data_IF_386236595180
#
_entry.id   IF_386236595180
#
_cell.length_a   1.000
_cell.length_b   1.000
_cell.length_c   1.000
_cell.angle_alpha   90.00
_cell.angle_beta   90.00
_cell.angle_gamma   90.00
#
_symmetry.space_group_name_H-M   'P 1'
#
loop_
_entity.id
_entity.type
_entity.pdbx_description
1 polymer ?
#
# COMPACT_ATOMS: atom_id res chain seq x y z
N UNK A 1 14.50 9.87 32.27
CA UNK A 1 12.48 10.67 31.84
C UNK A 1 13.37 10.90 30.28
N UNK A 2 12.37 10.49 29.70
CA UNK A 2 12.52 10.40 27.94
C UNK A 2 11.35 11.23 27.54
N UNK A 3 11.70 12.25 27.38
CA UNK A 3 11.02 13.08 26.91
C UNK A 3 10.78 13.28 25.22
N UNK A 4 9.24 13.15 25.28
CA UNK A 4 8.30 12.86 23.36
C UNK A 4 8.16 13.98 23.40
N UNK A 5 8.37 14.28 22.07
CA UNK A 5 8.15 15.39 21.42
C UNK A 5 7.33 14.96 20.36
N UNK A 6 5.95 16.22 20.39
CA UNK A 6 4.95 16.14 19.70
C UNK A 6 4.89 17.08 18.77
N UNK A 7 4.99 17.03 17.80
CA UNK A 7 4.22 18.12 16.58
C UNK A 7 2.67 17.78 15.83
N UNK A 8 1.82 18.87 16.25
CA UNK A 8 0.58 18.45 15.70
C UNK A 8 0.41 20.04 14.44
N UNK A 9 0.27 19.51 13.66
CA UNK A 9 -0.28 20.34 11.89
C UNK A 9 -1.65 20.12 11.92
N UNK A 10 -2.35 21.38 11.67
CA UNK A 10 -3.67 21.23 11.25
C UNK A 10 -3.66 22.39 9.95
N UNK A 11 -4.30 21.50 9.05
CA UNK A 11 -4.38 22.34 7.87
C UNK A 11 -5.79 22.34 7.23
N UNK A 12 -6.48 23.09 6.96
CA UNK A 12 -8.27 23.08 6.71
C UNK A 12 -8.67 22.01 8.01
N UNK A 13 -9.31 20.77 7.56
CA UNK A 13 -10.20 20.18 7.97
C UNK A 13 -9.77 18.74 8.19
N UNK A 14 -8.14 18.65 7.94
CA UNK A 14 -7.37 17.52 8.38
C UNK A 14 -6.05 17.83 9.67
N UNK A 15 -6.27 17.63 10.24
CA UNK A 15 -4.99 17.40 11.80
C UNK A 15 -4.57 15.85 11.65
N UNK A 16 -3.04 16.04 11.70
CA UNK A 16 -2.34 14.93 11.90
C UNK A 16 -1.47 15.26 13.27
N UNK A 17 -0.79 14.09 13.39
CA UNK A 17 0.00 13.81 15.05
C UNK A 17 1.19 13.52 14.70
N UNK A 18 2.30 13.61 14.84
CA UNK A 18 3.79 13.17 14.93
C UNK A 18 4.61 13.10 16.25
N UNK A 19 4.68 12.11 16.55
CA UNK A 19 4.75 11.93 17.98
C UNK A 19 6.59 11.00 17.95
N UNK A 20 7.50 11.59 18.48
CA UNK A 20 8.95 10.92 18.43
C UNK A 20 10.11 11.22 19.50
N UNK A 21 10.31 10.38 19.83
CA UNK A 21 11.95 10.35 21.19
C UNK A 21 12.93 11.38 20.26
N UNK A 22 13.30 11.87 18.91
CA UNK A 22 14.19 12.25 18.49
C UNK A 22 13.93 13.29 18.03
N UNK A 23 14.43 14.52 18.89
CA UNK A 23 14.55 15.68 18.48
C UNK A 23 14.77 16.12 17.43
N UNK A 24 16.31 16.16 17.04
CA UNK A 24 16.73 16.26 15.51
C UNK A 24 15.97 16.11 14.88
N UNK A 25 15.75 14.84 14.59
CA UNK A 25 14.47 14.31 13.69
C UNK A 25 13.18 15.21 12.97
N UNK A 26 12.66 15.84 14.51
CA UNK A 26 11.53 16.17 14.69
C UNK A 26 11.35 17.74 14.16
N UNK A 27 12.84 18.46 14.48
CA UNK A 27 13.07 20.10 13.68
C UNK A 27 13.74 19.50 12.90
N UNK A 28 14.24 18.81 12.14
CA UNK A 28 14.13 18.61 10.61
C UNK A 28 13.25 18.30 9.88
N UNK A 29 12.20 17.86 10.40
CA UNK A 29 11.17 17.59 9.62
C UNK A 29 10.22 19.07 9.96
N UNK A 30 10.32 19.84 11.00
CA UNK A 30 9.63 21.40 11.10
C UNK A 30 9.77 21.98 9.48
N UNK A 31 11.01 21.97 10.19
CA UNK A 31 11.65 23.22 8.82
C UNK A 31 11.86 22.52 7.83
N UNK A 32 11.52 21.60 6.99
CA UNK A 32 11.44 20.91 5.82
C UNK A 32 10.10 21.48 5.48
N UNK A 33 9.04 21.23 6.39
CA UNK A 33 7.69 21.38 6.12
C UNK A 33 7.66 23.13 6.13
N UNK A 34 8.09 24.02 6.83
CA UNK A 34 8.22 25.61 6.79
C UNK A 34 8.52 25.82 5.96
N UNK A 35 9.56 25.77 4.90
CA UNK A 35 10.09 25.38 3.91
C UNK A 35 9.27 25.70 2.52
N UNK A 36 9.17 24.11 2.60
CA UNK A 36 7.80 24.00 1.71
C UNK A 36 6.47 25.15 1.11
N UNK A 37 6.27 25.47 2.81
CA UNK A 37 4.98 26.42 2.67
C UNK A 37 5.22 28.05 2.22
N UNK A 38 6.40 28.28 3.12
CA UNK A 38 7.22 29.60 2.60
C UNK A 38 7.42 29.80 1.22
N UNK A 39 7.03 29.28 0.99
CA UNK A 39 7.59 29.50 -0.79
C UNK A 39 6.95 28.97 -1.92
N UNK A 40 5.37 29.31 -1.37
CA UNK A 40 4.09 29.37 -1.91
C UNK A 40 3.38 31.22 -2.11
N UNK A 41 4.07 32.07 -3.44
CA UNK A 41 3.33 32.99 -3.60
C UNK A 41 2.16 32.98 -3.86
N UNK A 42 0.74 33.61 -3.85
CA UNK A 42 -0.33 33.47 -3.98
C UNK A 42 -0.40 34.00 -5.13
N UNK A 43 -0.64 33.75 -6.53
CA UNK A 43 -1.83 34.38 -7.54
C UNK A 43 -1.46 33.22 -8.73
N UNK A 44 -2.46 32.13 -9.42
CA UNK A 44 -3.15 32.49 -10.78
C UNK A 44 -2.57 31.88 -11.93
N UNK A 45 -3.18 30.68 -12.22
CA UNK A 45 -3.24 31.00 -14.02
C UNK A 45 -2.38 29.28 -14.26
N UNK A 46 -2.80 28.41 -14.24
CA UNK A 46 -2.84 27.33 -15.57
C UNK A 46 -1.33 27.43 -16.22
N UNK A 47 -0.74 26.70 -16.66
CA UNK A 47 -0.37 25.69 -17.64
C UNK A 47 0.88 24.76 -16.76
N UNK A 48 0.53 23.48 -17.63
CA UNK A 48 1.83 22.55 -17.74
C UNK A 48 2.78 21.48 -16.48
N UNK A 49 2.24 20.82 -16.29
CA UNK A 49 3.62 19.44 -16.05
C UNK A 49 4.04 19.52 -15.55
N UNK A 50 4.19 19.13 -14.39
CA UNK A 50 4.93 18.04 -13.12
C UNK A 50 3.87 16.80 -12.28
N UNK A 51 3.90 16.16 -13.30
CA UNK A 51 3.01 15.10 -12.68
C UNK A 51 3.82 14.18 -11.41
N UNK A 52 3.56 15.14 -10.26
CA UNK A 52 3.19 13.83 -9.17
C UNK A 52 2.23 13.23 -9.16
N UNK A 53 2.52 11.62 -9.22
CA UNK A 53 1.04 10.85 -9.22
C UNK A 53 0.50 10.95 -7.88
N UNK A 54 -1.21 11.16 -8.31
CA UNK A 54 -1.77 11.17 -7.47
C UNK A 54 -1.79 9.56 -6.89
N UNK A 55 -1.82 10.07 -5.43
CA UNK A 55 -2.30 8.58 -4.39
C UNK A 55 -3.46 7.86 -5.28
N UNK A 56 -3.19 6.86 -6.31
CA UNK A 56 -4.04 5.96 -6.90
C UNK A 56 -5.15 5.49 -5.70
N UNK A 57 -5.64 6.26 -5.42
CA UNK A 57 -7.04 5.90 -4.16
C UNK A 57 -8.00 5.19 -4.79
N UNK A 58 -6.94 3.71 -4.24
CA UNK A 58 -8.17 2.30 -4.12
C UNK A 58 -9.46 2.79 -2.89
N UNK A 59 -10.64 2.35 -3.39
CA UNK A 59 -11.65 2.41 -2.47
C UNK A 59 -11.53 1.78 -1.64
N UNK A 60 -11.30 2.12 -0.15
CA UNK A 60 -11.03 1.31 1.26
C UNK A 60 -12.41 0.67 1.84
N UNK A 61 -13.22 0.64 1.13
CA UNK A 61 -14.57 -0.20 1.23
C UNK A 61 -14.85 -1.39 0.14
N UNK A 62 -13.65 -1.66 -0.59
CA UNK A 62 -14.27 -2.82 -1.43
C UNK A 62 -13.92 -4.26 -0.70
N UNK A 63 -14.76 -5.08 -1.26
CA UNK A 63 -14.73 -6.77 -1.04
C UNK A 63 -13.74 -7.06 -1.31
N UNK A 64 -13.04 -8.44 -1.34
CA UNK A 64 -12.38 -8.88 -2.43
C UNK A 64 -12.70 -9.15 -3.61
N UNK A 65 -13.62 -9.52 -3.72
CA UNK A 65 -14.38 -10.12 -5.28
C UNK A 65 -14.47 -8.83 -5.63
N UNK A 66 -14.57 -8.01 -5.38
CA UNK A 66 -14.90 -6.77 -6.28
C UNK A 66 -13.45 -6.36 -6.79
N UNK A 67 -12.73 -5.92 -5.64
CA UNK A 67 -11.04 -5.88 -5.82
C UNK A 67 -10.74 -7.13 -6.86
N UNK A 68 -10.77 -8.28 -6.97
CA UNK A 68 -10.54 -9.15 -7.78
C UNK A 68 -10.89 -9.02 -9.02
N UNK A 69 -12.35 -8.58 -9.12
CA UNK A 69 -12.81 -8.00 -10.68
C UNK A 69 -12.58 -6.71 -11.49
N UNK A 70 -11.79 -5.83 -10.44
CA UNK A 70 -11.70 -4.45 -11.31
C UNK A 70 -10.53 -4.18 -11.05
N UNK A 71 -9.93 -4.83 -10.19
CA UNK A 71 -7.82 -4.67 -10.63
C UNK A 71 -7.39 -6.13 -10.81
N UNK A 72 -7.83 -7.48 -10.45
CA UNK A 72 -6.70 -8.36 -11.21
C UNK A 72 -7.37 -9.13 -11.91
N UNK A 73 -8.49 -9.03 -12.54
CA UNK A 73 -8.89 -9.71 -13.80
C UNK A 73 -9.02 -8.90 -14.76
N UNK A 74 -9.21 -7.67 -15.17
CA UNK A 74 -9.29 -6.87 -16.41
C UNK A 74 -7.66 -6.53 -16.69
N UNK A 75 -6.74 -6.37 -15.80
CA UNK A 75 -5.28 -6.65 -15.87
C UNK A 75 -4.58 -7.54 -16.48
N UNK A 76 -5.52 -8.61 -16.70
CA UNK A 76 -4.90 -9.88 -17.35
C UNK A 76 -4.19 -10.95 -16.14
N UNK A 77 -3.59 -10.50 -15.06
CA UNK A 77 -2.88 -11.15 -14.33
C UNK A 77 -3.29 -12.66 -13.85
N UNK A 78 -2.77 -13.51 -14.94
CA UNK A 78 -2.88 -15.09 -14.73
C UNK A 78 -1.94 -15.68 -13.83
N UNK A 79 -0.91 -15.20 -13.23
CA UNK A 79 0.23 -15.73 -12.39
C UNK A 79 -0.33 -15.62 -11.26
N UNK A 80 -0.51 -16.55 -10.39
CA UNK A 80 -1.00 -17.17 -8.67
C UNK A 80 -0.06 -16.50 -8.16
N UNK A 81 1.45 -16.61 -8.06
CA UNK A 81 2.52 -15.38 -7.27
C UNK A 81 1.71 -14.11 -7.22
N UNK A 82 1.55 -13.66 -8.57
CA UNK A 82 1.32 -11.85 -8.67
C UNK A 82 0.05 -11.75 -8.23
N UNK A 83 -1.17 -12.88 -8.12
CA UNK A 83 -2.34 -12.35 -7.90
C UNK A 83 -2.30 -12.67 -5.67
N UNK A 84 -2.04 -13.71 -5.26
CA UNK A 84 -1.34 -13.85 -3.99
C UNK A 84 -0.48 -11.95 -3.64
N UNK A 85 -0.15 -11.99 -4.26
CA UNK A 85 0.96 -10.08 -3.53
C UNK A 85 -0.49 -9.35 -3.50
N UNK A 86 -1.47 -9.51 -4.91
CA UNK A 86 -2.75 -8.52 -4.81
C UNK A 86 -3.53 -8.69 -3.16
N UNK A 87 -3.73 -10.41 -2.94
CA UNK A 87 -4.56 -10.54 -2.08
C UNK A 87 -3.46 -10.42 -0.68
N UNK A 88 -2.51 -9.89 -0.53
CA UNK A 88 -1.70 -9.46 0.39
C UNK A 88 -2.08 -7.96 0.76
N UNK A 89 -2.11 -7.61 -0.44
CA UNK A 89 -1.85 -5.75 -0.26
C UNK A 89 -3.24 -5.37 0.04
N UNK A 90 -4.77 -6.28 -0.49
CA UNK A 90 -6.13 -6.00 -0.36
C UNK A 90 -6.19 -6.41 1.31
N UNK A 91 -5.74 -7.15 2.38
CA UNK A 91 -5.71 -7.23 3.51
C UNK A 91 -4.81 -6.62 3.99
N UNK A 92 -3.17 -6.28 3.70
CA UNK A 92 -2.95 -4.84 4.65
C UNK A 92 -3.28 -3.69 3.98
N UNK A 93 -4.23 -3.52 3.44
CA UNK A 93 -4.00 -1.97 3.08
C UNK A 93 -5.39 -1.55 2.51
N UNK A 94 -6.62 -2.33 2.63
CA UNK A 94 -7.64 -2.12 2.21
C UNK A 94 -8.46 -2.76 3.75
N UNK A 95 -8.12 -3.92 4.49
CA UNK A 95 -8.49 -4.57 5.61
C UNK A 95 -7.86 -4.06 6.65
N UNK A 96 -6.84 -3.19 6.28
CA UNK A 96 -6.15 -2.80 7.84
C UNK A 96 -5.70 -4.00 8.40
N UNK A 97 -5.45 -5.37 7.78
CA UNK A 97 -4.96 -6.48 8.90
C UNK A 97 -3.27 -6.29 9.28
N UNK A 98 -3.09 -6.41 10.53
CA UNK A 98 -2.09 -6.19 10.55
C UNK A 98 -1.03 -7.70 10.51
N UNK A 99 -1.74 -9.10 10.72
CA UNK A 99 -1.04 -9.99 10.86
C UNK A 99 -1.62 -11.09 9.54
N UNK A 100 -0.99 -11.38 8.43
CA UNK A 100 -1.05 -12.09 7.40
C UNK A 100 -0.90 -12.97 7.74
N UNK A 101 -1.41 -14.46 7.44
CA UNK A 101 -1.29 -16.08 7.74
C UNK A 101 -1.27 -16.38 6.12
N UNK A 102 -0.86 -17.64 6.31
CA UNK A 102 -0.65 -18.30 4.42
C UNK A 102 -2.46 -18.80 4.55
N UNK A 103 -3.05 -18.82 5.76
CA UNK A 103 -4.46 -19.43 5.46
C UNK A 103 -5.57 -17.81 4.69
N UNK A 104 -5.15 -17.26 5.72
CA UNK A 104 -5.66 -16.11 5.28
C UNK A 104 -6.04 -15.61 3.44
N UNK A 105 -4.69 -15.78 2.84
CA UNK A 105 -4.48 -15.94 1.26
C UNK A 105 -5.49 -16.81 0.71
N UNK A 106 -5.00 -17.81 1.15
CA UNK A 106 -6.60 -19.25 0.70
C UNK A 106 -7.65 -18.42 0.87
N UNK A 107 -7.87 -18.11 2.16
CA UNK A 107 -9.48 -17.64 2.60
C UNK A 107 -9.96 -16.49 1.17
N UNK A 108 -8.75 -15.72 0.80
CA UNK A 108 -9.11 -14.54 -0.47
C UNK A 108 -9.34 -15.55 -1.63
N UNK A 109 -8.01 -16.66 -2.28
CA UNK A 109 -9.11 -17.28 -2.92
C UNK A 109 -10.34 -18.11 -3.00
N UNK A 110 -10.15 -18.74 -1.91
CA UNK A 110 -11.59 -19.15 -1.91
C UNK A 110 -13.07 -18.24 -1.89
N UNK A 111 -13.10 -17.10 -1.64
CA UNK A 111 -14.32 -15.90 -1.65
C UNK A 111 -13.77 -15.03 -3.25
N UNK A 112 -13.15 -15.29 -4.04
CA UNK A 112 -12.89 -14.84 -5.44
C UNK A 112 -13.70 -16.18 -6.08
N UNK A 113 -13.70 -17.37 -5.68
CA UNK A 113 -14.24 -18.17 -6.09
C UNK A 113 -12.98 -19.48 -6.99
N UNK A 114 -11.86 -18.84 -7.07
CA UNK A 114 -10.85 -18.98 -7.87
C UNK A 114 -10.85 -20.64 -7.93
N UNK A 115 -10.49 -20.80 -9.30
CA UNK A 115 -10.09 -22.29 -9.87
C UNK A 115 -9.21 -23.18 -8.84
N UNK A 116 -10.22 -24.41 -8.13
CA UNK A 116 -9.12 -25.21 -7.58
C UNK A 116 -8.14 -24.89 -6.30
N UNK A 117 -8.77 -23.74 -6.00
CA UNK A 117 -8.25 -22.79 -4.86
C UNK A 117 -7.71 -24.00 -3.79
N UNK A 118 -8.60 -25.04 -3.18
CA UNK A 118 -8.61 -26.26 -2.25
C UNK A 118 -6.92 -27.05 -3.03
N UNK A 119 -6.56 -27.21 -4.27
CA UNK A 119 -5.49 -27.73 -4.70
C UNK A 119 -4.31 -27.06 -4.59
N UNK A 120 -4.36 -25.70 -4.50
CA UNK A 120 -3.06 -25.32 -4.59
C UNK A 120 -2.33 -24.74 -3.27
N UNK A 121 -1.15 -25.27 -3.76
CA UNK A 121 0.50 -25.24 -3.01
C UNK A 121 0.64 -23.65 -2.55
N UNK A 122 -0.43 -23.00 -1.62
CA UNK A 122 -0.11 -21.71 -1.30
C UNK A 122 1.78 -21.69 -0.44
N UNK A 123 2.02 -22.19 0.01
CA UNK A 123 3.13 -21.97 0.69
C UNK A 123 4.47 -22.05 -0.53
N UNK A 124 4.32 -22.30 -1.63
CA UNK A 124 4.99 -22.66 -2.94
C UNK A 124 4.94 -20.82 -3.81
N UNK A 125 3.29 -20.75 -3.55
CA UNK A 125 3.37 -19.77 -4.10
C UNK A 125 3.55 -18.34 -3.72
N UNK A 126 3.67 -18.35 -1.87
CA UNK A 126 4.24 -17.11 -1.51
C UNK A 126 5.22 -17.09 -1.77
N UNK A 127 6.60 -18.21 -1.62
CA UNK A 127 7.33 -17.92 -1.24
C UNK A 127 8.10 -18.57 -3.35
N UNK A 128 7.62 -18.05 -4.06
CA UNK A 128 7.76 -17.72 -5.16
C UNK A 128 8.12 -16.00 -5.66
N UNK A 129 6.75 -15.35 -4.83
CA UNK A 129 6.70 -13.73 -4.94
C UNK A 129 7.46 -13.20 -3.87
N UNK A 130 7.78 -13.79 -2.93
CA UNK A 130 9.11 -13.60 -1.86
C UNK A 130 10.30 -13.54 -2.52
N UNK A 131 11.19 -14.78 -3.56
CA UNK A 131 11.64 -14.92 -4.09
C UNK A 131 12.20 -13.45 -4.91
N UNK A 132 11.31 -12.54 -5.88
CA UNK A 132 10.59 -11.71 -6.32
C UNK A 132 11.12 -10.33 -6.15
N UNK A 133 10.78 -10.75 -4.50
CA UNK A 133 11.21 -9.65 -3.28
C UNK A 133 9.53 -8.70 -3.40
N UNK A 134 8.58 -9.17 -3.76
CA UNK A 134 7.57 -8.49 -4.08
C UNK A 134 6.80 -8.88 -2.28
N UNK A 135 7.36 -10.02 -1.87
CA UNK A 135 6.80 -10.50 -0.18
C UNK A 135 7.52 -10.42 0.99
N UNK A 136 7.70 -9.97 2.15
CA UNK A 136 8.48 -10.48 2.91
C UNK A 136 7.66 -11.81 4.07
N UNK A 137 8.58 -12.40 4.68
CA UNK A 137 8.28 -13.34 5.29
C UNK A 137 8.99 -13.49 6.92
N UNK A 138 7.91 -13.25 7.88
CA UNK A 138 8.84 -12.99 8.97
C UNK A 138 7.95 -13.52 10.36
N UNK A 139 8.09 -15.15 10.93
CA UNK A 139 7.75 -15.46 11.95
C UNK A 139 6.32 -16.10 11.42
N UNK A 140 6.60 -16.59 10.70
CA UNK A 140 5.88 -16.98 9.47
C UNK A 140 4.22 -16.06 9.12
N UNK A 141 4.29 -14.69 9.44
CA UNK A 141 3.45 -13.46 9.04
C UNK A 141 3.97 -13.20 7.67
N UNK A 142 3.10 -12.85 7.00
CA UNK A 142 3.16 -12.50 5.43
C UNK A 142 3.13 -10.76 5.36
N UNK A 143 4.02 -10.17 4.64
CA UNK A 143 3.81 -8.67 4.54
C UNK A 143 3.84 -8.20 3.34
N UNK A 144 3.63 -7.24 2.90
CA UNK A 144 4.05 -6.45 1.88
C UNK A 144 5.84 -5.98 1.49
N UNK A 145 6.42 -5.71 0.72
CA UNK A 145 7.47 -4.84 0.53
C UNK A 145 7.06 -3.44 0.36
N UNK A 146 8.56 -2.75 0.12
CA UNK A 146 8.13 -1.40 -0.72
C UNK A 146 8.03 -1.40 -1.94
N UNK A 147 8.72 -2.42 -2.70
CA UNK A 147 8.88 -2.85 -4.03
C UNK A 147 7.46 -4.14 -4.23
N UNK A 148 6.98 -4.76 -3.41
CA UNK A 148 5.65 -5.25 -3.72
C UNK A 148 4.43 -4.27 -3.78
N UNK A 149 4.72 -3.16 -3.22
CA UNK A 149 3.34 -2.09 -3.17
C UNK A 149 3.18 -1.41 -4.30
N UNK A 150 4.20 -0.78 -4.65
CA UNK A 150 5.03 -0.23 -5.74
C UNK A 150 4.33 -1.16 -6.96
N UNK A 151 4.84 -2.24 -7.00
CA UNK A 151 4.11 -3.30 -8.11
C UNK A 151 3.19 -3.20 -8.52
N UNK A 152 2.01 -3.80 -7.05
CA UNK A 152 0.56 -3.35 -7.05
C UNK A 152 0.02 -2.31 -7.61
N UNK A 153 0.92 -1.26 -7.15
CA UNK A 153 0.16 0.47 -7.14
C UNK A 153 0.09 0.46 -9.07
N UNK A 154 1.33 0.47 -9.32
CA UNK A 154 1.57 0.72 -11.07
C UNK A 154 0.20 0.19 -11.65
N UNK A 155 0.34 -1.56 -11.44
CA UNK A 155 -0.80 -2.02 -12.11
C UNK A 155 -2.20 -1.55 -12.08
N UNK A 156 -2.70 -1.38 -10.96
CA UNK A 156 -3.46 -0.52 -10.42
C UNK A 156 -3.68 0.87 -11.26
N UNK A 157 -2.89 1.58 -11.23
CA UNK A 157 -3.14 2.72 -11.50
C UNK A 157 -2.46 2.99 -13.35
N UNK A 158 -2.61 1.70 -14.17
CA UNK A 158 -2.44 1.45 -15.51
C UNK A 158 -1.25 2.13 -16.36
N UNK A 159 -0.34 2.47 -15.50
CA UNK A 159 0.54 3.33 -16.03
C UNK A 159 2.20 2.32 -16.39
N UNK A 160 1.50 1.43 -17.42
CA UNK A 160 1.66 0.99 -18.47
C UNK A 160 1.34 -0.01 -19.92
N UNK A 161 0.94 1.47 -20.53
CA UNK A 161 0.35 0.78 -21.78
C UNK A 161 -0.43 2.54 -22.44
#
# INVERSE_FOLDING_TARGET
MADNYKISFTKGNTSFIIESTDKEWIELKEKEYLSKIAHTPVHTKVSEEEKQPSPVAVPQNLTINEFYKNYIKPNKITSRPDIAVFFIYYLEKILKKDTIRTGDVTQCFADVSYPNYNKLNMADILSQSRKKALLNNVNNLWSLTITGEDYVLNIISGADQ
#
